data_IF_957920920148
#
_entry.id   IF_957920920148
#
_cell.length_a   1.000
_cell.length_b   1.000
_cell.length_c   1.000
_cell.angle_alpha   90.00
_cell.angle_beta   90.00
_cell.angle_gamma   90.00
#
_symmetry.space_group_name_H-M   'P 1'
#
loop_
_entity.id
_entity.type
_entity.pdbx_description
1 polymer ?
#
# COMPACT_ATOMS: atom_id res chain seq x y z
N UNK A 1 15.16 -2.16 7.76
CA UNK A 1 14.42 -1.36 8.41
C UNK A 1 15.29 -0.18 7.82
N UNK A 2 15.19 1.50 7.75
CA UNK A 2 15.15 2.41 7.38
C UNK A 2 14.88 3.69 8.06
N UNK A 3 15.90 4.61 8.20
CA UNK A 3 15.41 5.72 8.73
C UNK A 3 15.99 7.02 7.49
N UNK A 4 15.10 8.60 8.04
CA UNK A 4 15.58 9.45 7.59
C UNK A 4 16.69 10.18 8.13
N UNK A 5 17.59 10.84 7.63
CA UNK A 5 18.75 11.55 8.13
C UNK A 5 18.66 13.24 7.17
N UNK A 6 18.31 14.03 8.20
CA UNK A 6 18.51 14.37 9.73
C UNK A 6 16.89 13.70 10.03
N UNK A 7 16.83 13.15 11.26
CA UNK A 7 15.74 12.53 11.75
C UNK A 7 14.69 13.25 12.39
N UNK A 8 14.96 14.52 12.62
CA UNK A 8 13.97 15.14 13.00
C UNK A 8 13.14 16.85 12.03
N UNK A 9 13.35 15.53 10.79
CA UNK A 9 12.09 16.25 9.65
C UNK A 9 11.34 16.63 10.13
N UNK A 10 10.08 17.57 9.48
CA UNK A 10 9.17 18.45 10.19
C UNK A 10 8.59 18.14 8.82
N UNK A 11 6.90 17.60 8.80
CA UNK A 11 6.17 17.25 8.40
C UNK A 11 5.50 19.08 7.63
N UNK A 12 5.06 19.05 6.55
CA UNK A 12 4.23 20.68 6.13
C UNK A 12 3.06 21.01 6.87
N UNK A 13 2.60 21.93 7.26
CA UNK A 13 0.83 22.06 8.31
C UNK A 13 0.11 21.36 7.64
N UNK A 14 0.48 22.17 6.00
CA UNK A 14 -0.98 21.65 4.84
C UNK A 14 -0.76 20.11 4.32
N UNK A 15 0.56 19.01 4.68
CA UNK A 15 -0.32 17.66 4.51
C UNK A 15 -0.57 16.86 6.67
N UNK A 16 -0.43 17.59 7.62
CA UNK A 16 -1.28 17.28 8.71
C UNK A 16 -2.52 17.82 8.29
N UNK A 17 -2.95 19.04 8.07
CA UNK A 17 -4.77 19.61 7.51
C UNK A 17 -5.04 18.40 7.04
N UNK A 18 -4.58 18.01 5.48
CA UNK A 18 -5.23 17.31 5.06
C UNK A 18 -5.44 15.68 5.31
N UNK A 19 -4.00 15.25 6.31
CA UNK A 19 -4.63 14.12 6.56
C UNK A 19 -6.03 14.09 7.82
N UNK A 20 -6.14 15.09 8.81
CA UNK A 20 -6.85 15.29 9.82
C UNK A 20 -8.40 15.32 8.99
N UNK A 21 -8.17 16.01 7.68
CA UNK A 21 -9.75 16.10 7.35
C UNK A 21 -10.23 15.31 6.33
N UNK A 22 -9.42 14.56 5.85
CA UNK A 22 -9.12 13.36 5.01
C UNK A 22 -10.46 12.28 5.33
N UNK A 23 -11.31 11.94 4.16
CA UNK A 23 -12.16 10.57 4.57
C UNK A 23 -11.69 9.41 4.33
N UNK A 24 -10.51 9.38 3.47
CA UNK A 24 -9.39 8.04 3.51
C UNK A 24 -8.02 8.36 3.17
N UNK A 25 -7.06 7.82 3.13
CA UNK A 25 -5.75 7.37 3.13
C UNK A 25 -5.38 7.00 2.27
N UNK A 26 -4.41 7.05 0.81
CA UNK A 26 -4.25 5.64 -0.22
C UNK A 26 -2.29 6.07 0.64
N UNK A 27 -2.04 4.83 0.94
CA UNK A 27 -0.80 4.58 1.18
C UNK A 27 -0.57 3.69 -0.21
N UNK A 28 0.50 4.60 -1.37
CA UNK A 28 0.73 3.28 -2.57
C UNK A 28 0.20 3.96 -3.75
N UNK A 29 0.47 2.97 -4.61
CA UNK A 29 1.41 2.44 -4.61
C UNK A 29 2.50 2.93 -4.89
N UNK A 30 3.81 1.83 -4.84
CA UNK A 30 4.82 2.40 -4.85
C UNK A 30 5.83 1.91 -4.38
N UNK A 31 7.35 2.33 -4.36
CA UNK A 31 8.31 1.12 -3.86
C UNK A 31 7.89 1.71 -2.37
N UNK A 32 8.44 0.08 -1.60
CA UNK A 32 7.86 0.18 -0.46
C UNK A 32 8.72 0.93 0.81
N UNK A 33 10.33 0.44 0.52
CA UNK A 33 11.16 1.49 1.52
C UNK A 33 11.73 2.64 0.39
N UNK A 34 11.73 2.93 -0.46
CA UNK A 34 12.10 4.42 -1.44
C UNK A 34 10.97 5.38 -1.27
N UNK A 35 10.20 4.77 -1.64
CA UNK A 35 8.86 5.80 -1.75
C UNK A 35 7.36 5.99 -0.43
N UNK A 36 6.93 5.04 -0.17
CA UNK A 36 5.90 4.78 1.27
C UNK A 36 6.41 4.94 2.26
N UNK A 37 7.15 4.40 2.71
CA UNK A 37 8.17 4.24 4.06
C UNK A 37 8.45 5.56 4.58
N UNK A 38 9.36 5.95 3.81
CA UNK A 38 10.08 7.49 3.97
C UNK A 38 8.85 8.71 4.14
N UNK A 39 7.96 8.87 3.14
CA UNK A 39 7.11 9.56 3.71
C UNK A 39 6.33 9.47 5.03
N UNK A 40 5.97 8.18 5.52
CA UNK A 40 5.65 7.98 6.88
C UNK A 40 6.29 8.48 7.85
N UNK A 41 7.44 8.28 8.23
CA UNK A 41 8.57 8.97 8.72
C UNK A 41 9.02 10.61 9.18
N UNK A 42 8.66 11.02 7.56
CA UNK A 42 8.68 12.18 7.89
C UNK A 42 8.17 13.47 8.84
N UNK A 43 8.48 13.68 10.05
CA UNK A 43 8.02 14.04 10.62
C UNK A 43 6.64 13.27 12.06
N UNK A 44 7.19 12.12 11.38
CA UNK A 44 6.80 11.33 12.04
C UNK A 44 5.16 11.25 11.57
N UNK A 45 4.75 11.42 10.55
CA UNK A 45 3.32 11.62 9.88
C UNK A 45 2.28 10.65 9.82
N UNK A 46 3.07 9.30 10.16
CA UNK A 46 2.03 8.10 10.85
C UNK A 46 1.64 8.04 12.41
N UNK A 47 2.25 9.39 13.10
CA UNK A 47 1.06 9.39 14.39
C UNK A 47 -0.39 10.17 14.14
N UNK A 48 -0.20 11.24 13.00
CA UNK A 48 -1.44 11.56 12.31
C UNK A 48 -2.56 10.40 11.84
N UNK A 49 -1.88 9.66 11.03
CA UNK A 49 -2.58 9.13 10.25
C UNK A 49 -3.51 7.77 11.46
N UNK A 50 -2.64 7.55 12.14
CA UNK A 50 -3.03 6.71 13.59
C UNK A 50 -4.21 7.43 14.04
N UNK A 51 -4.12 8.84 14.97
CA UNK A 51 -5.38 9.73 15.67
C UNK A 51 -5.81 9.77 14.34
N UNK A 52 -6.29 9.79 12.84
CA UNK A 52 -7.19 10.09 12.20
C UNK A 52 -8.39 9.06 11.64
N UNK A 53 -9.60 9.58 11.81
CA UNK A 53 -10.63 9.08 12.08
C UNK A 53 -10.78 7.94 10.28
N UNK A 54 -9.91 9.16 9.16
CA UNK A 54 -9.85 8.46 8.15
C UNK A 54 -9.62 6.97 7.84
N UNK A 55 -10.30 6.24 6.71
CA UNK A 55 -10.13 5.40 6.05
C UNK A 55 -8.77 5.31 5.59
N UNK A 56 -7.49 4.58 6.09
CA UNK A 56 -6.40 3.99 5.39
C UNK A 56 -6.20 3.17 4.62
N UNK A 57 -5.88 2.62 2.93
CA UNK A 57 -5.77 1.68 2.38
C UNK A 57 -4.50 1.68 1.87
N UNK A 58 -3.36 0.51 2.25
CA UNK A 58 -2.57 0.08 1.20
C UNK A 58 -2.79 -0.39 0.10
N UNK A 59 -2.92 0.22 -1.06
CA UNK A 59 -2.48 -0.59 -2.22
C UNK A 59 -0.71 -1.42 -2.52
N UNK A 60 -0.80 -2.54 -2.44
CA UNK A 60 0.44 -3.52 -2.67
C UNK A 60 0.36 -3.81 -4.02
N UNK A 61 1.88 -3.65 -3.69
CA UNK A 61 2.49 -3.91 -5.20
C UNK A 61 2.44 -4.91 -5.73
N UNK A 62 1.86 -5.30 -6.82
CA UNK A 62 2.22 -6.38 -8.00
C UNK A 62 2.79 -7.69 -8.35
N UNK A 63 4.12 -6.58 -8.34
CA UNK A 63 5.51 -7.60 -8.37
C UNK A 63 6.56 -7.15 -7.65
N UNK A 64 7.15 -8.13 -7.18
CA UNK A 64 8.33 -7.61 -5.94
C UNK A 64 9.56 -6.74 -6.39
N UNK A 65 10.14 -6.26 -5.96
CA UNK A 65 11.27 -5.15 -6.46
C UNK A 65 12.98 -5.63 -5.55
N UNK A 66 13.60 -6.19 -6.93
CA UNK A 66 15.17 -6.66 -6.77
C UNK A 66 15.93 -5.70 -5.75
N UNK A 67 16.21 -5.85 -4.74
CA UNK A 67 16.73 -5.00 -3.59
C UNK A 67 16.12 -4.64 -2.62
N UNK A 68 14.65 -4.63 -2.82
CA UNK A 68 13.95 -3.73 -1.78
C UNK A 68 13.20 -4.97 -1.16
N UNK A 69 12.12 -5.69 -2.32
CA UNK A 69 11.08 -6.93 -1.56
C UNK A 69 10.89 -7.89 -2.20
N UNK A 70 12.47 -8.58 -1.90
CA UNK A 70 12.55 -10.09 -3.15
C UNK A 70 12.10 -10.90 -1.69
N UNK A 71 11.23 -11.75 -2.67
CA UNK A 71 10.54 -13.09 -1.82
C UNK A 71 9.18 -12.05 -0.75
N UNK A 72 9.16 -11.47 -0.69
CA UNK A 72 7.74 -10.45 0.01
C UNK A 72 6.56 -11.35 -0.48
N UNK A 73 5.63 -11.92 0.56
CA UNK A 73 4.40 -11.20 0.49
C UNK A 73 3.77 -9.84 0.70
N UNK A 74 2.23 -9.89 0.50
CA UNK A 74 1.86 -9.20 0.65
C UNK A 74 1.84 -8.70 2.44
N UNK A 75 1.46 -9.79 2.99
CA UNK A 75 1.51 -9.09 4.63
C UNK A 75 3.07 -8.61 5.30
N UNK A 76 3.90 -9.38 4.72
CA UNK A 76 5.58 -9.34 4.71
C UNK A 76 5.70 -7.37 4.12
N UNK A 77 4.80 -6.89 3.10
CA UNK A 77 5.08 -5.26 2.79
C UNK A 77 4.47 -4.73 3.84
N UNK A 78 2.95 -5.33 4.19
CA UNK A 78 2.09 -4.60 5.55
C UNK A 78 3.14 -4.75 6.42
N UNK A 79 3.79 -5.66 6.83
CA UNK A 79 4.73 -5.93 8.15
C UNK A 79 5.98 -4.89 8.39
N UNK A 80 6.23 -4.87 6.98
CA UNK A 80 7.93 -3.54 6.96
C UNK A 80 6.60 -1.89 7.71
N UNK A 81 5.79 -1.82 6.84
CA UNK A 81 4.83 -0.53 7.50
C UNK A 81 4.69 -0.66 8.28
N UNK A 82 4.38 -1.87 9.43
CA UNK A 82 4.03 -1.31 10.81
C UNK A 82 5.10 -1.51 11.35
N UNK A 83 6.49 -2.38 11.48
CA UNK A 83 7.94 -2.57 12.11
C UNK A 83 8.18 -1.30 11.78
N UNK A 84 8.15 -0.28 10.84
CA UNK A 84 8.49 1.30 10.53
C UNK A 84 7.71 2.60 11.52
N UNK A 85 6.16 1.53 11.33
CA UNK A 85 5.37 2.98 12.09
C UNK A 85 4.75 2.37 13.42
N UNK A 86 3.60 2.06 13.10
CA UNK A 86 2.72 1.30 14.26
C UNK A 86 1.50 0.10 13.77
N UNK A 87 0.95 -0.08 14.65
CA UNK A 87 -0.07 -1.35 14.12
C UNK A 87 -1.56 -0.15 14.06
N UNK A 88 -2.47 -0.44 12.94
CA UNK A 88 -3.54 0.28 12.82
C UNK A 88 -3.11 1.14 12.01
N UNK A 89 -2.22 1.39 11.53
CA UNK A 89 -1.80 2.49 10.28
C UNK A 89 -2.85 2.26 8.91
N UNK A 90 -3.28 1.04 9.12
CA UNK A 90 -3.44 0.15 7.92
C UNK A 90 -4.97 -0.02 8.26
N UNK A 91 -5.91 -0.14 7.46
CA UNK A 91 -7.50 -0.66 7.51
C UNK A 91 -7.70 -1.92 6.59
N UNK A 92 -7.25 -1.50 5.28
CA UNK A 92 -7.66 -2.17 4.08
C UNK A 92 -6.35 -2.54 3.67
N UNK A 93 -6.18 -3.35 2.65
CA UNK A 93 -5.14 -3.95 1.99
C UNK A 93 -5.22 -4.33 0.59
N UNK A 94 -5.11 -4.01 -0.41
CA UNK A 94 -5.66 -4.03 -1.89
C UNK A 94 -4.82 -4.89 -2.24
N UNK A 95 -5.11 -6.24 -2.88
CA UNK A 95 -3.74 -7.02 -3.41
C UNK A 95 -4.40 -7.50 -4.58
N UNK A 96 -3.19 -7.67 -5.72
CA UNK A 96 -3.71 -7.89 -7.06
C UNK A 96 -4.12 -9.51 -7.24
N UNK A 97 -5.14 -10.32 -7.75
CA UNK A 97 -5.54 -11.69 -8.06
C UNK A 97 -5.52 -12.11 -8.99
N UNK A 98 -5.42 -11.13 -10.31
CA UNK A 98 -5.71 -11.48 -11.40
C UNK A 98 -4.17 -11.65 -12.47
N UNK A 99 -4.68 -12.93 -13.12
CA UNK A 99 -3.55 -13.43 -13.67
C UNK A 99 -2.58 -13.01 -14.52
N UNK A 100 -1.06 -13.23 -14.23
CA UNK A 100 -0.01 -12.35 -15.18
C UNK A 100 0.24 -13.60 -16.27
N UNK A 101 0.28 -12.97 -17.59
CA UNK A 101 0.39 -13.88 -18.61
C UNK A 101 2.19 -14.43 -18.75
N UNK A 102 2.62 -15.48 -19.18
CA UNK A 102 3.59 -16.56 -18.93
C UNK A 102 4.36 -15.63 -19.13
N UNK A 103 4.29 -14.98 -20.65
CA UNK A 103 5.13 -14.29 -21.65
C UNK A 103 5.62 -12.75 -20.84
N UNK A 104 4.36 -12.34 -19.54
CA UNK A 104 4.74 -10.86 -19.01
C UNK A 104 5.81 -11.56 -17.88
N UNK A 105 5.56 -12.58 -17.30
CA UNK A 105 6.31 -13.20 -16.69
C UNK A 105 7.73 -13.43 -16.88
N UNK A 106 7.96 -14.17 -18.09
CA UNK A 106 9.60 -14.53 -17.90
C UNK A 106 10.43 -13.02 -18.13
N UNK A 107 9.52 -11.94 -19.02
CA UNK A 107 10.18 -10.81 -18.64
C UNK A 107 10.51 -9.84 -17.29
N UNK A 108 9.47 -10.28 -16.49
CA UNK A 108 10.22 -9.68 -15.10
C UNK A 108 10.97 -10.99 -14.35
N UNK A 109 10.95 -12.06 -14.53
CA UNK A 109 12.30 -13.05 -13.82
C UNK A 109 13.26 -12.77 -14.26
N UNK A 110 13.81 -12.12 -15.45
CA UNK A 110 15.26 -11.63 -15.91
C UNK A 110 15.78 -10.53 -14.76
N UNK A 111 14.14 -9.42 -14.95
CA UNK A 111 14.95 -8.40 -13.61
C UNK A 111 14.99 -9.15 -12.04
N UNK A 112 14.90 -10.05 -11.83
CA UNK A 112 14.30 -10.69 -10.80
C UNK A 112 12.90 -10.18 -9.77
N UNK A 113 12.27 -9.75 -10.25
CA UNK A 113 11.18 -8.96 -10.57
C UNK A 113 9.74 -10.44 -10.24
N UNK A 114 9.27 -10.75 -8.95
CA UNK A 114 7.97 -11.95 -9.51
C UNK A 114 7.10 -11.66 -8.59
N UNK A 115 5.52 -12.01 -9.14
CA UNK A 115 4.35 -11.79 -8.50
C UNK A 115 4.28 -11.52 -6.93
N UNK A 116 3.53 -10.30 -6.73
CA UNK A 116 3.33 -10.94 -4.95
C UNK A 116 2.00 -11.50 -4.50
N UNK A 117 2.58 -12.59 -3.64
CA UNK A 117 1.59 -12.97 -3.31
C UNK A 117 0.37 -12.86 -2.33
N UNK A 118 -1.20 -12.57 -2.58
CA UNK A 118 -1.78 -11.57 -1.41
C UNK A 118 -2.00 -12.30 0.12
N UNK A 119 -2.04 -13.98 -0.11
CA UNK A 119 -1.68 -14.11 1.15
C UNK A 119 -2.86 -13.94 2.45
N UNK A 120 -3.71 -13.53 1.94
CA UNK A 120 -5.00 -13.29 2.71
C UNK A 120 -4.94 -13.50 4.38
N UNK A 121 -4.91 -15.04 4.17
CA UNK A 121 -5.33 -15.28 6.19
C UNK A 121 -4.16 -14.70 6.88
N UNK A 122 -2.93 -14.27 6.59
CA UNK A 122 -1.72 -13.16 6.95
C UNK A 122 -2.11 -12.09 6.76
N UNK A 123 -2.66 -11.36 6.07
CA UNK A 123 -2.52 -10.14 6.06
C UNK A 123 -4.35 -9.81 7.13
N UNK A 124 -4.95 -10.61 7.17
CA UNK A 124 -6.18 -10.89 8.59
C UNK A 124 -5.73 -10.56 9.67
N UNK A 125 -4.63 -11.72 10.45
CA UNK A 125 -3.38 -11.55 11.21
C UNK A 125 -3.04 -9.99 11.80
N UNK A 126 -2.74 -9.39 10.86
CA UNK A 126 -2.05 -8.13 10.94
C UNK A 126 -3.59 -7.09 10.89
N UNK A 127 -4.82 -7.55 11.55
CA UNK A 127 -6.03 -7.03 11.51
C UNK A 127 -6.26 -5.81 10.05
N UNK A 128 -5.77 -6.27 8.57
CA UNK A 128 -6.04 -5.79 7.90
C UNK A 128 -7.14 -6.60 7.01
N UNK A 129 -8.38 -5.98 6.68
CA UNK A 129 -9.18 -6.40 5.49
C UNK A 129 -8.89 -6.37 4.39
N UNK A 130 -8.22 -7.79 3.78
CA UNK A 130 -7.79 -7.64 2.30
C UNK A 130 -8.82 -7.40 1.27
N UNK A 131 -8.64 -6.53 0.02
CA UNK A 131 -9.69 -6.16 -0.76
C UNK A 131 -8.79 -6.81 -2.23
N UNK A 132 -9.24 -7.98 -2.71
CA UNK A 132 -8.76 -8.73 -3.43
C UNK A 132 -9.45 -8.09 -5.17
N UNK A 133 -8.70 -7.54 -5.89
CA UNK A 133 -9.14 -7.06 -7.16
C UNK A 133 -7.95 -7.33 -7.99
N UNK A 134 -8.77 -7.02 -9.44
CA UNK A 134 -7.92 -7.32 -10.77
C UNK A 134 -7.28 -5.87 -11.05
N UNK A 135 -6.56 -5.52 -10.37
CA UNK A 135 -6.04 -4.12 -10.82
C UNK A 135 -4.57 -3.87 -11.67
N UNK A 136 -4.11 -4.45 -12.44
CA UNK A 136 -3.28 -5.02 -13.07
C UNK A 136 -3.92 -4.53 -15.05
N UNK A 137 -3.21 -3.42 -15.56
CA UNK A 137 -3.43 -3.10 -17.26
C UNK A 137 -1.97 -4.35 -17.77
N UNK A 138 -2.83 -5.05 -18.67
CA UNK A 138 -2.05 -5.84 -19.66
C UNK A 138 -1.33 -5.56 -21.13
N UNK A 139 -1.17 -4.54 -21.15
CA UNK A 139 -0.93 -3.55 -22.43
C UNK A 139 0.51 -3.63 -22.92
N UNK A 140 1.68 -3.00 -22.06
CA UNK A 140 3.12 -3.64 -22.22
C UNK A 140 3.68 -3.90 -20.88
N UNK A 141 3.32 -3.54 -19.87
CA UNK A 141 4.11 -3.80 -18.72
C UNK A 141 3.00 -4.21 -17.52
N UNK A 142 3.41 -4.94 -16.64
CA UNK A 142 3.07 -5.00 -15.27
C UNK A 142 2.55 -3.73 -14.56
N UNK A 143 1.29 -3.21 -14.56
CA UNK A 143 1.39 -2.30 -13.90
C UNK A 143 -0.21 -1.56 -13.51
N UNK A 144 -0.44 -1.03 -12.57
CA UNK A 144 -2.10 -1.01 -11.44
C UNK A 144 -2.63 -0.03 -13.14
N UNK A 145 -3.80 -0.48 -13.63
CA UNK A 145 -4.67 0.48 -13.91
C UNK A 145 -6.04 1.48 -12.99
N UNK A 146 -4.75 2.25 -13.66
CA UNK A 146 -4.72 3.65 -12.46
C UNK A 146 -6.71 4.21 -12.70
N UNK A 147 -7.74 3.53 -13.72
CA UNK A 147 -8.99 4.08 -13.59
C UNK A 147 -9.69 3.24 -12.88
N UNK A 148 -9.67 1.80 -12.72
CA UNK A 148 -10.23 0.32 -12.14
C UNK A 148 -9.59 0.56 -10.64
N UNK A 149 -8.48 1.02 -10.50
CA UNK A 149 -7.52 0.81 -9.06
C UNK A 149 -8.84 2.32 -8.25
N UNK A 150 -8.98 3.65 -9.25
CA UNK A 150 -9.25 4.31 -8.57
C UNK A 150 -10.88 4.41 -8.41
N UNK A 151 -11.68 3.49 -9.29
CA UNK A 151 -12.84 3.17 -9.03
C UNK A 151 -13.17 1.95 -7.97
N UNK A 152 -12.11 1.28 -7.48
CA UNK A 152 -12.26 0.03 -6.23
C UNK A 152 -12.09 1.21 -4.71
N UNK A 153 -10.63 2.14 -4.99
CA UNK A 153 -10.82 2.90 -4.18
C UNK A 153 -12.11 3.78 -3.59
N UNK A 154 -12.75 4.25 -4.75
CA UNK A 154 -14.08 4.99 -3.92
C UNK A 154 -15.50 4.36 -3.44
N UNK A 155 -15.62 3.23 -4.41
CA UNK A 155 -16.25 2.23 -3.73
C UNK A 155 -16.39 1.69 -2.61
N UNK A 156 -15.10 1.11 -2.33
CA UNK A 156 -15.03 1.08 -1.24
C UNK A 156 -15.49 2.21 0.05
N UNK A 157 -14.61 3.36 -0.19
CA UNK A 157 -15.08 4.56 0.79
C UNK A 157 -16.11 4.94 1.06
N UNK A 158 -16.73 4.88 -0.18
CA UNK A 158 -18.30 5.18 -0.47
C UNK A 158 -19.12 4.07 0.56
N UNK A 159 -19.32 3.14 0.25
CA UNK A 159 -19.64 1.97 0.86
C UNK A 159 -19.69 1.90 2.41
N UNK A 160 -17.99 1.97 2.60
CA UNK A 160 -17.82 2.57 4.19
C UNK A 160 -18.57 3.47 4.69
N UNK A 161 -18.60 4.78 4.41
CA UNK A 161 -19.37 5.77 4.98
C UNK A 161 -20.95 5.36 4.90
N UNK A 162 -21.61 5.13 3.99
CA UNK A 162 -23.39 4.53 4.31
C UNK A 162 -23.20 3.54 5.22
N UNK A 163 -22.90 2.47 5.48
CA UNK A 163 -22.64 1.81 6.81
C UNK A 163 -22.37 2.65 8.07
N UNK A 164 -22.40 3.65 7.96
CA UNK A 164 -21.66 4.58 9.38
C UNK A 164 -23.00 5.58 10.03
N UNK A 165 -23.45 6.02 8.68
CA UNK A 165 -24.49 6.72 8.74
C UNK A 165 -25.73 6.21 8.51
#
# INVERSE_FOLDING_TARGET
>A
RISLRPGNCRATSEAIEAIRKADAVVLGPGSLYTSIIPNLLVGNIYRELIASKAIKVYVCNVMTQKGETDGYKASDHMRAIIDHTAAGIINYCIVNTARISADMLKKYEGEYSYPVVADIENLKKLKAKAVEAHIISTKDYVRHDSVRLAKIIIDLVTSLKKEKN
#
